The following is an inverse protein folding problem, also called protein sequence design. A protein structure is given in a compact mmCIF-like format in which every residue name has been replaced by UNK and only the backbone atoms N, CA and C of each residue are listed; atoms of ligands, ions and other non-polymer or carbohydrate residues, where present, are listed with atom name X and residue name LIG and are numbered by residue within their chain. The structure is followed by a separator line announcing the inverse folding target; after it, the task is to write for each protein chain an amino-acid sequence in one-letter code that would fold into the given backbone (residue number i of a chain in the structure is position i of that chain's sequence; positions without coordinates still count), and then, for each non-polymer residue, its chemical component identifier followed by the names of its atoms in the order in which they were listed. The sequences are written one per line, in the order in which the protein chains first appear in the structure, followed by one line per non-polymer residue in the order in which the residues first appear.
data_IF_986444918461
#
_entry.id   IF_986444918461
#
_cell.length_a   1.000
_cell.length_b   1.000
_cell.length_c   1.000
_cell.angle_alpha   90.00
_cell.angle_beta   90.00
_cell.angle_gamma   90.00
#
_symmetry.space_group_name_H-M   'P 1'
#
loop_
_entity.id
_entity.type
_entity.pdbx_description
1 polymer ?
#
# COMPACT_ATOMS: atom_id res chain seq x y z
N UNK A 1 3.64 28.95 5.58
CA UNK A 1 4.62 29.25 5.04
C UNK A 1 4.17 31.20 4.85
N UNK A 2 2.77 30.84 4.42
CA UNK A 2 2.72 32.47 3.90
C UNK A 2 3.13 33.59 5.06
N UNK A 3 2.66 33.55 6.32
CA UNK A 3 2.75 34.21 7.69
C UNK A 3 4.04 34.47 8.21
N UNK A 4 4.68 33.36 8.32
CA UNK A 4 5.92 33.23 8.64
C UNK A 4 7.29 33.85 7.81
N UNK A 5 6.40 33.64 6.61
CA UNK A 5 7.33 33.73 5.00
C UNK A 5 8.29 35.52 5.80
N UNK A 6 7.47 36.35 6.36
CA UNK A 6 8.46 37.48 6.85
C UNK A 6 9.21 37.75 7.68
N UNK A 7 9.29 37.02 8.25
CA UNK A 7 10.06 36.49 9.45
C UNK A 7 11.71 35.74 8.45
N UNK A 8 11.38 34.88 7.73
CA UNK A 8 12.52 34.29 7.30
C UNK A 8 12.71 35.40 5.87
N UNK A 9 12.43 36.07 5.37
CA UNK A 9 12.60 36.47 4.51
C UNK A 9 13.45 37.93 4.89
N UNK A 10 13.16 38.29 5.81
CA UNK A 10 14.16 40.10 6.97
C UNK A 10 15.01 39.00 7.11
N UNK A 11 15.55 37.46 7.68
CA UNK A 11 17.11 36.91 7.38
C UNK A 11 17.45 36.63 6.31
N UNK A 12 17.00 36.95 5.07
CA UNK A 12 17.12 36.52 3.94
C UNK A 12 17.23 35.11 3.68
N UNK A 13 16.47 34.10 4.38
CA UNK A 13 16.04 32.73 3.76
C UNK A 13 14.66 32.82 3.13
N UNK A 14 15.31 32.09 2.23
CA UNK A 14 13.58 31.40 1.15
C UNK A 14 13.04 30.52 1.73
N UNK A 15 11.64 30.89 1.70
CA UNK A 15 10.82 30.00 1.84
C UNK A 15 9.88 29.66 1.35
N UNK A 16 9.47 27.87 1.02
CA UNK A 16 8.59 27.39 0.23
C UNK A 16 7.54 26.80 0.70
N UNK A 17 6.11 26.15 0.23
CA UNK A 17 5.63 25.01 0.62
C UNK A 17 5.05 23.70 -0.76
N UNK A 18 5.23 22.72 0.15
CA UNK A 18 4.22 21.67 -1.07
C UNK A 18 3.32 21.34 -1.12
N UNK A 19 2.46 21.36 -1.77
CA UNK A 19 1.35 21.10 -1.76
C UNK A 19 1.11 19.87 -2.78
N UNK A 20 -0.46 18.95 -2.32
CA UNK A 20 -0.86 17.79 -2.99
C UNK A 20 -0.62 18.21 -4.65
N UNK A 21 -0.17 17.21 -5.66
CA UNK A 21 -0.32 17.21 -6.94
C UNK A 21 0.61 18.05 -7.79
N UNK A 22 1.31 18.69 -6.59
CA UNK A 22 2.60 20.22 -7.36
C UNK A 22 3.35 19.06 -8.77
N UNK A 23 4.05 19.88 -9.38
CA UNK A 23 4.69 19.11 -10.35
C UNK A 23 6.36 19.15 -10.09
N UNK A 24 6.98 17.90 -9.80
CA UNK A 24 8.05 17.50 -10.14
C UNK A 24 9.35 18.63 -10.01
N UNK A 25 9.43 20.03 -10.97
CA UNK A 25 10.16 20.55 -10.75
C UNK A 25 10.04 21.93 -10.33
N UNK A 26 8.82 22.00 -9.57
CA UNK A 26 8.38 23.10 -8.91
C UNK A 26 8.80 22.44 -7.40
N UNK A 27 8.16 21.40 -7.21
CA UNK A 27 8.82 20.54 -5.90
C UNK A 27 10.28 20.57 -5.63
N UNK A 28 10.87 20.78 -6.70
CA UNK A 28 12.60 20.46 -6.90
C UNK A 28 12.74 21.84 -6.02
N UNK A 29 12.32 22.56 -6.78
CA UNK A 29 12.58 24.43 -6.44
C UNK A 29 12.02 24.46 -5.07
N UNK A 30 11.01 24.07 -4.47
CA UNK A 30 10.57 24.18 -2.80
C UNK A 30 11.57 23.72 -2.36
N UNK A 31 11.84 22.49 -2.65
CA UNK A 31 12.77 21.35 -1.30
C UNK A 31 14.65 22.23 -1.36
N UNK A 32 14.70 23.58 -2.45
CA UNK A 32 15.82 23.89 -2.49
C UNK A 32 16.17 25.25 -1.89
N UNK A 33 14.79 25.51 -1.21
CA UNK A 33 14.08 26.66 -0.10
C UNK A 33 14.96 26.51 1.55
N UNK A 34 15.22 27.18 1.90
CA UNK A 34 16.23 27.35 3.26
C UNK A 34 15.03 26.60 4.24
N UNK A 35 13.69 27.38 4.23
CA UNK A 35 12.86 26.33 4.77
C UNK A 35 11.58 25.86 3.98
N UNK A 36 11.43 24.55 4.11
CA UNK A 36 9.80 24.12 3.07
C UNK A 36 9.04 23.66 4.26
N UNK A 37 7.71 23.85 3.78
CA UNK A 37 6.64 23.42 4.68
C UNK A 37 6.19 22.24 3.74
N UNK A 38 5.47 21.27 4.50
CA UNK A 38 5.00 19.78 3.85
C UNK A 38 3.90 19.51 4.82
N UNK A 39 3.09 18.57 4.99
CA UNK A 39 2.60 17.75 5.18
C UNK A 39 3.89 16.02 5.04
N UNK A 40 2.99 15.38 6.14
CA UNK A 40 4.33 14.71 6.72
C UNK A 40 4.30 13.56 5.65
N UNK A 41 2.72 13.36 5.00
CA UNK A 41 1.98 12.22 3.79
C UNK A 41 3.01 12.57 2.39
N UNK A 42 3.07 13.96 2.09
CA UNK A 42 4.03 14.60 0.95
C UNK A 42 5.08 14.60 0.62
N UNK A 43 5.75 14.69 2.44
CA UNK A 43 6.94 14.06 2.13
C UNK A 43 7.54 12.93 1.87
N UNK A 44 6.93 11.67 2.94
CA UNK A 44 6.61 10.45 2.55
C UNK A 44 6.47 9.74 1.26
N UNK A 45 5.22 10.68 0.81
CA UNK A 45 5.29 10.20 -0.98
C UNK A 45 6.25 10.47 -1.49
N UNK A 46 7.31 11.63 -1.66
CA UNK A 46 7.75 12.42 -2.54
C UNK A 46 9.05 11.70 -2.48
N UNK A 47 9.29 10.71 -1.21
CA UNK A 47 10.69 9.98 -0.61
C UNK A 47 10.42 8.68 -0.91
N UNK A 48 9.30 8.31 -1.44
CA UNK A 48 8.54 6.90 -2.40
C UNK A 48 9.27 6.95 -3.49
N UNK A 49 8.42 8.04 -4.15
CA UNK A 49 8.98 8.41 -5.98
C UNK A 49 10.09 8.52 -5.87
N UNK A 50 11.15 9.18 -5.28
CA UNK A 50 12.68 10.05 -5.39
C UNK A 50 13.49 8.48 -5.57
N UNK A 51 12.58 7.30 -4.90
CA UNK A 51 13.55 5.98 -5.06
C UNK A 51 12.95 5.25 -5.66
N UNK A 52 12.01 5.33 -6.41
CA UNK A 52 11.65 4.81 -7.78
C UNK A 52 12.45 5.19 -8.92
N UNK A 53 12.93 7.06 -8.94
CA UNK A 53 13.60 7.23 -9.91
C UNK A 53 14.84 6.40 -10.66
N UNK A 54 15.34 6.51 -11.89
CA UNK A 54 16.36 6.02 -12.23
C UNK A 54 17.41 6.76 -12.31
N UNK A 55 17.24 7.71 -12.50
CA UNK A 55 18.28 9.13 -12.29
C UNK A 55 18.66 9.91 -11.37
N UNK A 56 19.52 10.26 -10.68
CA UNK A 56 19.72 11.08 -9.55
C UNK A 56 19.35 12.67 -10.07
N UNK A 57 19.15 13.46 -11.25
CA UNK A 57 18.63 14.70 -11.47
C UNK A 57 17.10 14.65 -11.83
N UNK A 58 16.77 13.36 -11.08
CA UNK A 58 15.08 13.52 -11.08
C UNK A 58 14.33 13.83 -9.97
N UNK A 59 15.30 13.49 -8.65
CA UNK A 59 15.06 13.30 -7.12
C UNK A 59 14.56 14.39 -7.09
N UNK A 60 13.51 15.13 -6.18
CA UNK A 60 12.70 16.14 -5.65
C UNK A 60 13.50 16.58 -4.95
N UNK A 61 13.79 15.44 -3.62
CA UNK A 61 14.23 15.44 -2.29
C UNK A 61 15.75 16.04 -2.09
N UNK A 62 15.77 17.22 -1.16
CA UNK A 62 17.21 17.34 -0.51
C UNK A 62 17.44 15.93 0.53
N UNK A 63 18.97 16.63 1.03
CA UNK A 63 19.05 15.72 2.43
C UNK A 63 18.28 15.95 3.59
N UNK A 64 18.30 14.88 4.00
CA UNK A 64 17.81 14.95 5.86
C UNK A 64 18.37 15.70 6.98
N UNK A 65 18.25 16.74 6.70
CA UNK A 65 18.73 17.55 7.55
C UNK A 65 18.63 17.56 8.81
N UNK A 66 17.49 18.56 8.91
CA UNK A 66 16.73 18.97 9.95
C UNK A 66 14.99 19.11 9.87
N UNK A 67 14.48 18.29 10.43
CA UNK A 67 13.00 18.74 10.34
C UNK A 67 12.05 19.01 12.15
N UNK A 68 11.04 20.00 11.64
CA UNK A 68 10.61 20.47 12.94
C UNK A 68 9.12 20.05 12.70
N UNK A 69 8.67 18.67 13.47
CA UNK A 69 7.07 18.37 13.19
C UNK A 69 6.52 19.19 14.52
N UNK A 70 5.12 19.66 13.63
CA UNK A 70 4.17 20.08 14.76
C UNK A 70 3.08 18.77 14.96
N UNK A 71 2.32 18.93 16.22
CA UNK A 71 1.59 17.64 16.56
C UNK A 71 2.28 16.87 16.36
N UNK A 72 3.58 16.48 17.08
CA UNK A 72 4.55 15.74 17.00
C UNK A 72 3.64 14.34 17.64
N UNK A 73 3.37 14.44 18.57
CA UNK A 73 2.80 13.19 19.36
C UNK A 73 1.84 12.24 18.47
N UNK A 74 1.29 12.65 17.75
CA UNK A 74 -0.07 12.44 16.57
C UNK A 74 1.17 11.68 15.20
N UNK A 75 1.58 12.57 15.03
CA UNK A 75 2.67 11.89 14.10
C UNK A 75 3.75 10.75 14.08
N UNK A 76 4.51 11.09 15.21
CA UNK A 76 5.59 10.49 15.69
C UNK A 76 5.38 9.54 16.20
N UNK A 77 3.91 9.12 17.01
CA UNK A 77 3.62 8.24 17.90
C UNK A 77 2.66 7.79 17.48
N UNK A 78 1.31 8.26 17.54
CA UNK A 78 0.17 7.32 16.77
C UNK A 78 0.19 6.98 15.22
N UNK A 79 0.29 7.84 14.67
CA UNK A 79 0.71 7.58 13.36
C UNK A 79 1.66 7.00 12.85
N UNK A 80 2.97 6.63 13.79
CA UNK A 80 4.19 6.28 13.62
C UNK A 80 4.24 5.04 12.09
N UNK A 81 3.83 3.99 12.65
CA UNK A 81 3.30 2.53 12.35
C UNK A 81 2.82 2.42 11.13
N UNK A 82 1.79 3.68 10.87
CA UNK A 82 1.03 3.55 9.58
C UNK A 82 2.01 3.53 8.09
N UNK A 83 2.06 2.55 7.57
CA UNK A 83 2.46 2.83 6.19
C UNK A 83 2.05 3.56 5.50
N UNK A 84 3.12 4.23 4.54
CA UNK A 84 2.73 5.04 3.29
C UNK A 84 3.34 3.89 2.42
N UNK A 85 2.30 3.69 1.01
CA UNK A 85 2.20 2.80 0.26
C UNK A 85 1.88 3.55 -1.01
N UNK A 86 3.03 2.70 -2.12
CA UNK A 86 2.93 2.93 -3.56
C UNK A 86 2.36 1.39 -4.42
N UNK A 87 1.48 2.00 -4.85
CA UNK A 87 0.97 0.47 -5.55
C UNK A 87 1.41 0.80 -7.14
N UNK A 88 1.79 -0.17 -7.82
CA UNK A 88 1.11 -0.12 -9.59
C UNK A 88 0.95 -1.51 -9.92
N UNK A 89 0.62 -1.64 -11.32
CA UNK A 89 0.28 -3.04 -11.83
C UNK A 89 1.09 -3.73 -11.73
N UNK A 90 0.75 -5.07 -11.15
CA UNK A 90 2.08 -6.59 -12.01
C UNK A 90 2.49 -5.81 -13.79
N UNK A 91 3.42 -6.44 -14.05
CA UNK A 91 3.44 -6.82 -15.35
C UNK A 91 2.79 -8.29 -15.59
N UNK A 92 1.67 -8.12 -15.76
CA UNK A 92 0.64 -9.36 -15.91
C UNK A 92 0.36 -9.72 -17.35
N UNK A 93 1.12 -8.88 -18.11
CA UNK A 93 0.61 -8.49 -19.63
C UNK A 93 0.90 -10.08 -20.24
N UNK A 94 1.43 -10.63 -19.90
CA UNK A 94 1.85 -11.99 -20.42
C UNK A 94 0.00 -12.66 -19.99
N UNK A 95 -0.75 -12.92 -19.25
CA UNK A 95 -1.72 -13.75 -18.64
C UNK A 95 -2.93 -13.37 -19.12
N UNK A 96 -3.76 -14.26 -20.26
CA UNK A 96 -5.15 -14.46 -20.77
C UNK A 96 -6.28 -15.30 -19.47
N UNK A 97 -6.33 -14.64 -18.63
CA UNK A 97 -7.10 -15.16 -17.78
C UNK A 97 -8.51 -16.17 -18.37
N UNK A 98 -8.84 -15.08 -19.56
CA UNK A 98 -10.14 -15.98 -20.13
C UNK A 98 -9.34 -17.10 -21.19
N UNK A 99 -8.77 -16.55 -21.90
CA UNK A 99 -8.17 -18.19 -21.83
C UNK A 99 -7.41 -19.85 -21.60
N UNK A 100 -7.09 -19.05 -19.76
CA UNK A 100 -6.83 -20.09 -18.89
C UNK A 100 -8.22 -20.73 -18.64
N UNK A 101 -9.22 -20.19 -18.50
CA UNK A 101 -10.38 -20.40 -17.78
C UNK A 101 -10.91 -20.98 -19.03
N UNK A 102 -11.07 -20.95 -20.00
CA UNK A 102 -11.68 -22.40 -20.97
C UNK A 102 -10.90 -23.21 -20.98
N UNK A 103 -9.73 -23.39 -21.32
CA UNK A 103 -9.15 -24.26 -21.02
C UNK A 103 -9.29 -25.26 -19.49
N UNK A 104 -9.47 -24.54 -18.49
CA UNK A 104 -9.87 -24.97 -17.48
C UNK A 104 -11.41 -25.73 -17.23
N UNK A 105 -12.44 -25.44 -18.15
CA UNK A 105 -13.76 -25.18 -17.99
C UNK A 105 -13.53 -26.58 -18.85
N UNK A 106 -12.32 -27.05 -19.50
CA UNK A 106 -12.57 -28.30 -21.00
C UNK A 106 -12.43 -28.95 -19.96
N UNK A 107 -11.77 -29.03 -19.36
CA UNK A 107 -11.14 -30.41 -18.13
C UNK A 107 -12.45 -30.84 -17.33
N UNK A 108 -12.42 -32.53 -16.83
CA UNK A 108 -13.58 -33.07 -15.98
C UNK A 108 -12.95 -33.28 -14.91
N UNK A 109 -13.70 -34.13 -14.08
CA UNK A 109 -13.28 -34.95 -12.66
C UNK A 109 -12.69 -35.42 -12.99
N UNK A 110 -12.25 -36.10 -14.21
CA UNK A 110 -11.33 -37.52 -14.39
C UNK A 110 -9.90 -37.18 -14.98
N UNK A 111 -9.83 -35.86 -15.00
CA UNK A 111 -8.72 -34.78 -14.84
C UNK A 111 -7.87 -33.99 -13.86
N UNK A 112 -9.07 -34.34 -13.48
CA UNK A 112 -8.48 -33.30 -12.08
C UNK A 112 -8.50 -33.55 -10.40
N UNK A 113 -8.20 -33.59 -9.25
CA UNK A 113 -8.32 -34.31 -8.41
C UNK A 113 -8.64 -32.97 -6.77
N UNK A 114 -9.46 -32.96 -5.92
CA UNK A 114 -9.92 -31.90 -5.30
C UNK A 114 -9.38 -32.16 -4.38
N UNK A 115 -9.05 -31.33 -3.36
CA UNK A 115 -8.21 -31.23 -1.83
C UNK A 115 -9.78 -30.21 -0.85
N UNK A 116 -10.57 -30.61 -0.45
CA UNK A 116 -11.64 -29.23 -0.11
C UNK A 116 -11.51 -28.70 1.15
N UNK A 117 -10.69 -29.79 1.69
CA UNK A 117 -10.10 -28.92 3.11
C UNK A 117 -8.70 -27.86 2.88
N UNK A 118 -8.13 -27.86 1.93
CA UNK A 118 -7.27 -27.51 1.85
C UNK A 118 -7.33 -26.16 0.39
N UNK A 119 -8.64 -26.42 0.03
CA UNK A 119 -9.11 -25.44 -1.18
C UNK A 119 -8.37 -25.74 -2.48
N UNK A 120 -7.44 -27.04 -2.42
CA UNK A 120 -6.59 -26.92 -3.48
C UNK A 120 -7.21 -28.03 -4.89
N UNK A 121 -6.47 -27.90 -6.20
CA UNK A 121 -7.08 -28.67 -6.85
C UNK A 121 -5.40 -29.37 -7.62
N UNK A 122 -5.46 -30.49 -7.93
CA UNK A 122 -4.38 -30.65 -8.54
C UNK A 122 -4.80 -31.28 -10.14
N UNK A 123 -4.15 -31.13 -10.79
CA UNK A 123 -4.08 -31.96 -12.41
C UNK A 123 -3.97 -33.39 -12.51
N UNK A 124 -4.34 -34.08 -12.81
CA UNK A 124 -4.17 -35.40 -13.15
C UNK A 124 -3.33 -35.69 -14.43
N UNK A 125 -2.62 -36.75 -14.88
CA UNK A 125 -1.72 -36.87 -15.63
C UNK A 125 -2.41 -36.80 -17.28
N UNK A 126 -4.23 -36.93 -17.44
CA UNK A 126 -5.39 -37.34 -18.54
C UNK A 126 -5.70 -35.81 -18.43
N UNK A 127 -5.48 -34.91 -17.74
CA UNK A 127 -5.40 -33.71 -17.58
C UNK A 127 -4.51 -32.87 -18.29
N UNK A 128 -3.20 -33.18 -18.08
CA UNK A 128 -1.70 -32.59 -18.23
C UNK A 128 -1.94 -32.96 -19.98
N UNK A 129 -2.15 -33.99 -20.11
CA UNK A 129 -1.79 -33.82 -21.92
C UNK A 129 -3.17 -33.19 -22.84
N UNK A 130 -3.97 -32.80 -21.79
CA UNK A 130 -5.39 -32.11 -22.11
C UNK A 130 -4.81 -30.30 -22.58
N UNK A 131 -4.34 -30.29 -21.68
CA UNK A 131 -3.88 -28.97 -21.32
C UNK A 131 -2.39 -28.66 -22.45
N UNK A 132 -1.58 -29.65 -22.62
CA UNK A 132 -0.26 -29.13 -23.38
C UNK A 132 -0.91 -29.28 -24.98
N UNK A 133 -1.66 -30.06 -25.01
CA UNK A 133 -2.53 -30.10 -26.69
C UNK A 133 -3.37 -29.14 -26.77
N UNK A 134 -4.01 -28.47 -25.84
CA UNK A 134 -4.96 -27.06 -26.29
C UNK A 134 -3.92 -25.63 -26.31
N UNK A 135 -3.16 -25.93 -25.55
CA UNK A 135 -2.20 -24.70 -25.36
C UNK A 135 -0.78 -25.35 -26.46
N UNK A 136 -0.52 -25.89 -26.85
CA UNK A 136 0.35 -26.31 -28.01
C UNK A 136 1.88 -26.67 -27.26
N UNK A 137 1.72 -27.04 -26.23
CA UNK A 137 3.28 -26.68 -25.34
C UNK A 137 3.45 -27.82 -25.39
N UNK A 138 4.98 -28.29 -24.85
CA UNK A 138 5.82 -29.84 -25.04
C UNK A 138 5.62 -29.86 -23.71
N UNK A 139 5.90 -29.80 -22.61
CA UNK A 139 5.67 -29.92 -21.62
C UNK A 139 5.17 -28.99 -20.13
N UNK A 140 4.02 -29.11 -19.37
CA UNK A 140 3.37 -27.76 -18.97
C UNK A 140 4.35 -27.77 -17.87
N UNK A 141 5.35 -28.62 -17.09
CA UNK A 141 6.06 -28.24 -15.76
C UNK A 141 7.40 -27.95 -16.63
N UNK A 142 7.91 -27.49 -17.69
CA UNK A 142 8.75 -26.79 -17.76
C UNK A 142 8.78 -25.29 -17.23
N UNK A 143 9.83 -24.87 -16.87
CA UNK A 143 10.43 -23.74 -16.50
C UNK A 143 9.58 -22.33 -17.47
N UNK A 144 9.66 -22.28 -18.49
CA UNK A 144 9.34 -21.52 -19.08
C UNK A 144 7.35 -21.50 -19.35
N UNK A 145 6.64 -22.46 -18.83
CA UNK A 145 5.00 -22.51 -18.22
C UNK A 145 4.82 -22.34 -17.74
N UNK A 146 6.17 -22.16 -15.99
CA UNK A 146 5.25 -21.78 -14.78
C UNK A 146 3.90 -20.96 -14.53
N UNK A 147 4.25 -19.79 -15.22
CA UNK A 147 3.54 -18.86 -15.08
C UNK A 147 1.76 -19.58 -15.65
N UNK A 148 2.09 -19.89 -16.97
CA UNK A 148 0.65 -20.72 -17.48
C UNK A 148 -0.02 -21.77 -16.39
N UNK A 149 1.18 -22.61 -15.78
CA UNK A 149 1.16 -23.91 -14.99
C UNK A 149 0.26 -22.90 -13.83
N UNK A 150 0.33 -22.46 -13.14
CA UNK A 150 0.01 -21.81 -12.22
C UNK A 150 -1.80 -21.18 -12.16
N UNK A 151 -1.96 -20.24 -13.24
CA UNK A 151 -2.65 -19.65 -13.95
C UNK A 151 -3.83 -20.62 -14.21
N UNK A 152 -3.89 -21.76 -14.58
CA UNK A 152 -5.05 -22.83 -14.99
C UNK A 152 -5.62 -23.37 -13.71
N UNK A 153 -3.81 -23.57 -12.71
CA UNK A 153 -4.29 -24.42 -11.24
C UNK A 153 -5.53 -23.23 -10.55
N UNK A 154 -4.78 -22.05 -10.60
CA UNK A 154 -6.00 -21.11 -10.02
C UNK A 154 -7.14 -20.93 -10.87
N UNK A 155 -7.74 -21.16 -12.51
CA UNK A 155 -8.91 -20.98 -12.82
C UNK A 155 -9.60 -22.14 -12.27
N UNK A 156 -8.69 -23.72 -12.36
CA UNK A 156 -9.74 -24.26 -11.51
C UNK A 156 -9.91 -24.67 -10.04
N UNK A 157 -9.18 -23.82 -9.25
CA UNK A 157 -9.21 -23.39 -7.91
C UNK A 157 -10.98 -22.95 -7.97
N UNK A 158 -10.81 -22.03 -8.79
CA UNK A 158 -12.09 -21.00 -9.40
C UNK A 158 -13.19 -21.71 -9.19
N UNK A 159 -12.78 -22.37 -10.57
CA UNK A 159 -14.15 -22.93 -10.83
C UNK A 159 -14.65 -24.46 -9.30
N UNK A 160 -13.64 -25.17 -9.27
CA UNK A 160 -14.34 -26.17 -8.79
C UNK A 160 -14.28 -25.50 -7.15
N UNK A 161 -13.59 -24.41 -6.61
CA UNK A 161 -13.02 -24.51 -4.88
C UNK A 161 -14.31 -23.29 -4.46
N UNK A 162 -14.85 -21.91 -5.33
CA UNK A 162 -15.29 -21.03 -5.21
C UNK A 162 -16.50 -20.83 -5.76
N UNK A 163 -17.82 -20.67 -4.94
CA UNK A 163 -19.28 -20.90 -5.31
C UNK A 163 -19.85 -19.54 -5.38
N UNK A 164 -20.27 -19.40 -6.16
CA UNK A 164 -21.43 -17.72 -6.19
C UNK A 164 -22.51 -18.01 -5.49
N UNK A 165 -22.18 -16.84 -4.60
CA UNK A 165 -23.37 -16.66 -3.60
C UNK A 165 -22.88 -17.10 -2.38
N UNK A 166 -21.84 -17.90 -2.22
CA UNK A 166 -21.46 -18.95 -0.90
C UNK A 166 -20.08 -17.92 -0.70
N UNK A 167 -19.09 -17.91 -1.50
CA UNK A 167 -17.66 -17.49 -1.46
C UNK A 167 -17.51 -16.10 -1.39
N UNK A 168 -18.59 -15.51 -2.76
CA UNK A 168 -18.42 -14.52 -2.85
C UNK A 168 -20.28 -14.24 -4.06
N UNK A 169 -20.41 -12.86 -3.98
CA UNK A 169 -21.21 -11.95 -4.87
C UNK A 169 -20.49 -11.29 -6.07
N UNK A 170 -21.69 -11.07 -7.53
CA UNK A 170 -20.85 -10.02 -8.22
C UNK A 170 -22.04 -8.79 -8.27
N UNK A 171 -21.51 -7.86 -7.71
CA UNK A 171 -21.61 -6.87 -7.46
C UNK A 171 -21.42 -5.19 -8.07
N UNK A 172 -22.07 -4.56 -9.00
CA UNK A 172 -21.43 -3.44 -9.78
C UNK A 172 -20.43 -4.63 -10.58
N UNK A 173 -20.70 -5.34 -11.43
CA UNK A 173 -19.72 -5.75 -12.63
C UNK A 173 -18.31 -6.00 -11.77
N UNK A 174 -18.27 -6.31 -10.37
CA UNK A 174 -17.29 -6.55 -9.53
C UNK A 174 -17.10 -7.57 -8.53
N UNK A 175 -16.18 -8.76 -8.15
CA UNK A 175 -16.27 -9.67 -7.54
C UNK A 175 -16.33 -8.89 -5.99
N UNK A 176 -17.54 -9.34 -4.82
CA UNK A 176 -17.22 -8.70 -3.63
C UNK A 176 -17.22 -10.11 -2.86
N UNK A 177 -16.05 -10.42 -2.39
CA UNK A 177 -15.98 -11.79 -1.11
C UNK A 177 -16.71 -11.78 -0.03
N UNK A 178 -17.62 -12.45 0.35
CA UNK A 178 -18.04 -12.87 1.55
C UNK A 178 -17.07 -13.71 2.40
N UNK A 179 -16.97 -13.17 3.69
CA UNK A 179 -16.33 -13.53 5.20
C UNK A 179 -16.91 -15.26 5.09
N UNK A 180 -16.09 -15.99 4.91
CA UNK A 180 -16.63 -17.72 5.28
C UNK A 180 -17.27 -17.47 7.58
N UNK A 181 -16.59 -16.66 8.15
CA UNK A 181 -17.20 -17.05 9.38
C UNK A 181 -17.96 -15.91 9.65
N UNK A 182 -18.08 -14.79 9.13
CA UNK A 182 -19.12 -13.58 9.61
C UNK A 182 -20.17 -13.44 8.44
N UNK A 183 -19.91 -13.87 7.44
CA UNK A 183 -21.66 -13.92 6.36
C UNK A 183 -20.94 -12.60 5.71
N UNK A 184 -20.09 -11.44 6.15
CA UNK A 184 -20.04 -10.28 6.04
C UNK A 184 -19.45 -9.76 4.25
N UNK A 185 -20.32 -9.10 3.77
CA UNK A 185 -19.70 -8.49 2.61
C UNK A 185 -18.16 -7.87 2.56
N UNK A 186 -16.89 -8.50 1.88
CA UNK A 186 -15.92 -7.54 1.73
C UNK A 186 -15.60 -6.34 0.81
N UNK A 187 -15.85 -5.27 0.17
CA UNK A 187 -15.80 -4.96 -1.32
C UNK A 187 -14.50 -4.67 -1.57
N UNK A 188 -14.05 -4.25 -0.56
CA UNK A 188 -12.00 -3.97 -0.53
C UNK A 188 -11.58 -4.76 -0.45
N UNK A 189 -11.45 -6.15 -0.05
CA UNK A 189 -10.82 -7.52 -0.17
C UNK A 189 -10.62 -8.01 -1.81
N UNK A 190 -9.33 -8.76 -1.82
CA UNK A 190 -9.60 -9.34 -3.26
C UNK A 190 -8.51 -10.39 -2.66
N UNK A 191 -8.97 -11.72 -3.37
CA UNK A 191 -7.96 -12.96 -3.19
C UNK A 191 -6.63 -12.74 -3.78
N UNK A 192 -5.54 -13.14 -3.27
CA UNK A 192 -4.08 -12.75 -3.62
C UNK A 192 -4.18 -13.93 -5.19
N UNK A 193 -2.38 -13.92 -5.53
CA UNK A 193 -2.11 -14.61 -6.28
C UNK A 193 -2.79 -15.52 -7.72
N UNK A 194 -3.06 -14.53 -8.16
CA UNK A 194 -4.48 -14.52 -9.49
C UNK A 194 -5.80 -15.40 -9.19
N UNK A 195 -6.39 -15.95 -8.06
CA UNK A 195 -6.97 -16.21 -7.58
C UNK A 195 -8.28 -15.32 -8.39
N UNK A 196 -8.26 -14.16 -7.81
CA UNK A 196 -9.83 -12.91 -8.04
C UNK A 196 -9.80 -12.77 -8.98
N UNK A 197 -8.15 -12.65 -10.06
CA UNK A 197 -8.71 -12.86 -11.35
C UNK A 197 -9.15 -13.87 -12.53
N UNK A 198 -9.15 -15.27 -11.55
CA UNK A 198 -9.43 -16.08 -11.81
C UNK A 198 -10.81 -16.54 -11.59
N UNK A 199 -11.40 -15.84 -10.87
CA UNK A 199 -13.31 -15.90 -10.29
C UNK A 199 -13.65 -14.46 -11.56
N UNK A 200 -12.96 -13.54 -11.58
CA UNK A 200 -13.45 -12.56 -12.36
C UNK A 200 -13.52 -13.39 -13.75
N UNK A 201 -12.56 -13.37 -14.48
CA UNK A 201 -12.80 -14.41 -15.95
C UNK A 201 -14.16 -15.96 -15.60
N UNK A 202 -14.12 -16.57 -14.98
CA UNK A 202 -15.18 -17.89 -14.90
C UNK A 202 -15.96 -17.07 -14.33
N UNK A 203 -16.55 -15.38 -13.70
CA UNK A 203 -18.24 -15.07 -14.37
C UNK A 203 -17.64 -13.89 -15.36
N UNK A 204 -17.22 -13.52 -16.21
CA UNK A 204 -16.48 -13.25 -17.71
C UNK A 204 -16.58 -11.69 -17.49
N UNK A 205 -16.48 -11.45 -16.23
CA UNK A 205 -16.09 -9.84 -15.88
C UNK A 205 -14.54 -9.62 -16.27
N UNK A 206 -14.95 -7.78 -16.37
CA UNK A 206 -13.36 -7.22 -16.70
C UNK A 206 -12.56 -7.83 -15.98
N UNK A 207 -11.40 -8.61 -16.58
CA UNK A 207 -10.49 -8.94 -15.36
C UNK A 207 -9.53 -7.63 -15.24
N UNK A 208 -9.62 -7.12 -13.32
CA UNK A 208 -8.80 -6.38 -13.15
C UNK A 208 -7.33 -6.27 -12.95
N UNK A 209 -6.10 -5.90 -12.99
CA UNK A 209 -5.05 -6.15 -12.82
C UNK A 209 -4.35 -6.10 -11.20
N UNK A 210 -3.60 -7.14 -10.92
CA UNK A 210 -3.08 -7.32 -9.75
C UNK A 210 -2.28 -6.06 -9.57
N UNK A 211 -2.54 -5.43 -8.24
CA UNK A 211 -1.46 -4.06 -7.87
C UNK A 211 -0.65 -5.21 -7.06
N UNK A 212 0.64 -5.06 -7.44
CA UNK A 212 1.75 -5.26 -6.13
C UNK A 212 2.00 -3.51 -5.56
N UNK A 213 2.94 -4.10 -4.09
CA UNK A 213 3.52 -2.88 -3.84
C UNK A 213 4.72 -2.89 -4.48
N UNK A 214 5.14 -1.31 -4.98
CA UNK A 214 6.18 -0.97 -5.30
C UNK A 214 7.18 -0.36 -4.32
N UNK A 215 6.76 0.51 -3.21
CA UNK A 215 7.13 0.92 -2.29
C UNK A 215 6.82 1.37 -0.99
N UNK A 216 7.07 1.12 0.03
CA UNK A 216 6.36 1.50 1.21
C UNK A 216 7.75 1.83 2.36
N UNK A 217 7.12 2.57 3.24
CA UNK A 217 8.03 3.72 4.51
C UNK A 217 6.98 3.77 5.46
N UNK A 218 7.45 3.48 7.07
CA UNK A 218 6.63 3.85 7.96
C UNK A 218 6.84 5.65 8.20
N UNK A 219 5.86 6.41 8.58
CA UNK A 219 6.22 7.36 8.84
C UNK A 219 7.07 7.11 10.03
N UNK A 220 7.29 6.98 11.18
CA UNK A 220 8.42 6.36 11.82
C UNK A 220 9.77 6.38 11.09
N UNK A 221 10.17 5.31 10.22
CA UNK A 221 11.34 5.15 9.59
C UNK A 221 11.66 6.42 8.56
N UNK A 222 10.54 7.03 8.11
CA UNK A 222 11.04 8.22 7.33
C UNK A 222 11.79 9.38 7.96
N UNK A 223 11.21 9.94 9.40
CA UNK A 223 11.40 10.59 10.65
C UNK A 223 13.12 10.70 11.05
N UNK A 224 12.76 9.37 11.28
CA UNK A 224 14.35 8.98 11.84
C UNK A 224 15.52 8.96 10.85
N UNK A 225 15.37 9.01 9.82
CA UNK A 225 16.28 9.81 8.37
C UNK A 225 17.09 11.38 8.50
N UNK A 226 16.11 11.88 9.52
CA UNK A 226 16.70 13.14 10.07
C UNK A 226 17.70 13.47 10.28
N UNK A 227 18.94 13.96 10.08
CA UNK A 227 20.41 13.93 11.55
C UNK A 227 19.75 14.61 12.41
N UNK A 228 19.31 15.83 12.36
CA UNK A 228 18.33 16.54 13.32
C UNK A 228 16.44 16.59 13.34
N UNK A 229 15.56 15.92 14.21
CA UNK A 229 14.66 16.22 14.67
C UNK A 229 14.25 17.07 16.01
N UNK A 230 13.20 17.83 15.77
CA UNK A 230 12.31 18.25 16.92
C UNK A 230 10.61 18.29 16.84
N UNK A 231 10.31 18.58 17.56
CA UNK A 231 8.85 18.54 17.34
C UNK A 231 7.93 19.62 18.39
N UNK A 232 6.89 20.20 18.46
CA UNK A 232 6.29 20.64 19.42
C UNK A 232 4.66 19.97 19.37
N UNK A 233 3.81 19.74 20.02
CA UNK A 233 2.77 19.55 20.88
C UNK A 233 2.14 19.84 22.41
N UNK A 234 1.02 20.24 22.79
CA UNK A 234 0.53 20.34 23.91
C UNK A 234 0.67 19.14 25.04
N UNK A 235 1.10 17.84 24.42
CA UNK A 235 0.38 16.83 24.99
C UNK A 235 1.71 15.93 25.11
N UNK A 236 3.02 15.79 24.99
CA UNK A 236 4.04 15.23 24.72
C UNK A 236 4.28 14.53 25.74
N UNK A 237 4.21 14.96 27.31
CA UNK A 237 5.03 14.80 28.43
C UNK A 237 4.49 13.01 28.75
N UNK A 238 3.35 13.16 28.17
CA UNK A 238 3.14 11.42 28.43
C UNK A 238 3.68 10.47 27.67
N UNK A 239 3.94 10.88 26.51
CA UNK A 239 4.41 9.96 25.91
C UNK A 239 6.65 9.92 25.72
N UNK A 240 6.92 10.56 27.04
CA UNK A 240 8.11 10.88 26.68
C UNK A 240 8.79 9.76 26.66
N UNK A 241 8.49 8.83 27.13
CA UNK A 241 9.29 7.78 27.25
C UNK A 241 9.78 7.06 25.70
N UNK A 242 8.83 7.07 25.00
CA UNK A 242 8.56 6.71 23.40
C UNK A 242 9.75 7.65 22.24
N UNK A 243 9.34 8.99 22.49
CA UNK A 243 10.46 9.96 22.56
C UNK A 243 11.66 9.30 22.65
N UNK A 244 12.25 9.34 23.43
CA UNK A 244 13.67 8.98 24.00
C UNK A 244 13.67 7.58 23.25
N UNK A 245 13.06 6.38 23.50
CA UNK A 245 13.59 5.25 23.28
C UNK A 245 13.44 5.23 21.44
N UNK A 246 12.87 5.54 20.84
CA UNK A 246 12.23 5.99 19.28
C UNK A 246 13.19 6.51 18.69
N UNK A 247 13.40 7.88 18.65
CA UNK A 247 13.85 9.22 18.28
C UNK A 247 14.93 9.83 18.97
N UNK A 248 15.02 9.74 20.15
CA UNK A 248 16.10 9.78 21.24
C UNK A 248 15.78 11.25 21.88
N UNK A 249 14.98 11.76 21.40
CA UNK A 249 14.20 13.30 21.69
C UNK A 249 13.66 13.25 23.10
N UNK A 250 14.27 14.06 23.83
CA UNK A 250 13.83 14.73 25.11
C UNK A 250 12.61 15.71 25.05
N UNK A 251 11.65 15.45 26.19
CA UNK A 251 10.48 16.18 26.15
C UNK A 251 10.96 17.74 27.49
N UNK A 252 11.01 18.26 26.45
CA UNK A 252 10.58 19.99 27.76
C UNK A 252 9.41 20.90 28.07
N UNK A 253 8.79 20.50 29.24
CA UNK A 253 7.93 21.03 29.60
C UNK A 253 7.80 22.57 29.54
N UNK A 254 6.65 23.64 28.61
CA UNK A 254 7.16 25.06 28.43
C UNK A 254 6.11 25.11 29.18
N UNK A 255 6.58 26.13 30.35
CA UNK A 255 5.18 26.91 31.20
C UNK A 255 4.62 27.86 30.16
N UNK A 256 2.96 27.64 30.36
CA UNK A 256 2.50 28.72 30.09
C UNK A 256 2.71 30.32 30.42
N UNK A 257 2.45 31.18 29.48
CA UNK A 257 2.91 33.07 29.37
C UNK A 257 1.70 33.57 30.64
N UNK A 258 0.76 32.77 30.77
CA UNK A 258 0.23 33.56 31.71
C UNK A 258 -0.74 32.25 32.64
N UNK A 259 -1.03 32.79 34.28
CA UNK A 259 -1.26 31.92 34.96
C UNK A 259 -2.84 31.28 34.49
N UNK A 260 -2.92 29.88 34.33
CA UNK A 260 -3.74 29.37 34.03
C UNK A 260 -5.10 29.24 35.30
N UNK A 261 -6.08 30.06 34.60
CA UNK A 261 -7.60 30.79 35.66
C UNK A 261 -8.59 29.65 35.45
N UNK A 262 -8.30 28.84 33.98
CA UNK A 262 -9.65 28.30 34.05
C UNK A 262 -9.98 27.18 35.14
N UNK A 263 -11.00 26.81 36.06
CA UNK A 263 -11.13 25.58 36.71
C UNK A 263 -12.09 24.29 36.19
N UNK A 264 -11.45 23.11 35.70
CA UNK A 264 -11.79 22.21 35.36
C UNK A 264 -12.33 21.40 36.31
N UNK A 265 -13.99 21.67 36.35
CA UNK A 265 -14.79 21.14 37.28
C UNK A 265 -15.00 19.25 36.73
N UNK A 266 -15.01 18.59 37.78
CA UNK A 266 -15.35 17.04 37.53
C UNK A 266 -17.17 16.99 36.95
N UNK A 267 -17.12 16.42 35.76
CA UNK A 267 -17.91 15.54 35.12
C UNK A 267 -19.04 15.53 35.47
N UNK A 268 -20.46 16.02 35.59
CA UNK A 268 -21.68 15.63 35.99
C UNK A 268 -22.34 14.58 35.05
N UNK A 269 -22.42 13.66 35.90
CA UNK A 269 -23.37 12.03 35.48
C UNK A 269 -24.31 12.11 35.86
#
# INVERSE_FOLDING_TARGET
AEWMGRIYSFLNLEVAAIYPDMPDELKKSAYLADVTYATNNELGFDYLRDNMKYNISEIVQRNHNYCIVDEVDSILIDESRTPLIISGPTDSSVIDYSQMNNVAMSLTLDDVTKDEKTKQVFILEPGIEKIEKTLSLSNLYDPSNLITLHSITQALRAIHMYERDKDYIVQDEKIVIIDEFTGRLMPTRRWGEGLHQAVEAKERLKVEEENQTLASITIQNYFRMYEKLSGMTGTADTESREFDNIYNLKVLVIPTNAPMIREDLNDLI
#
